data_IF_837014895000
#
_entry.id   IF_837014895000
#
_cell.length_a   1.000
_cell.length_b   1.000
_cell.length_c   1.000
_cell.angle_alpha   90.00
_cell.angle_beta   90.00
_cell.angle_gamma   90.00
#
_symmetry.space_group_name_H-M   'P 1'
#
loop_
_entity.id
_entity.type
_entity.pdbx_description
1 polymer ?
#
# COMPACT_ATOMS: atom_id res chain seq x y z
N UNK A 1 -9.98 -21.23 4.49
CA UNK A 1 -9.63 -20.12 3.45
C UNK A 1 -9.90 -20.63 2.40
N UNK A 2 -10.28 -19.98 1.49
CA UNK A 2 -10.81 -20.22 0.13
C UNK A 2 -9.89 -20.25 -1.11
N UNK A 3 -9.10 -20.05 -0.50
CA UNK A 3 -7.49 -19.94 -1.14
C UNK A 3 -7.62 -21.13 -2.02
N UNK A 4 -6.99 -20.78 -3.39
CA UNK A 4 -6.63 -22.21 -4.31
C UNK A 4 -5.82 -22.37 -3.72
N UNK A 5 -5.05 -24.01 -4.05
CA UNK A 5 -3.97 -24.48 -3.57
C UNK A 5 -3.44 -25.31 -5.31
N UNK A 6 -2.05 -24.89 -6.23
CA UNK A 6 -1.12 -23.58 -5.64
C UNK A 6 -1.71 -22.04 -5.81
N UNK A 7 -0.97 -21.42 -5.26
CA UNK A 7 -1.83 -20.07 -5.23
C UNK A 7 -1.64 -19.66 -6.52
N UNK A 8 -2.97 -19.51 -6.69
CA UNK A 8 -3.08 -18.36 -8.51
C UNK A 8 -3.00 -16.90 -7.87
N UNK A 9 -2.20 -16.25 -8.59
CA UNK A 9 -1.95 -14.93 -8.72
C UNK A 9 -2.71 -14.33 -8.83
N UNK A 10 -3.85 -14.47 -10.27
CA UNK A 10 -4.80 -13.47 -10.49
C UNK A 10 -6.42 -14.14 -9.60
N UNK A 11 -6.19 -15.10 -9.11
CA UNK A 11 -7.08 -14.77 -7.78
C UNK A 11 -6.86 -14.16 -6.85
N UNK A 12 -5.70 -13.97 -6.29
CA UNK A 12 -5.21 -13.04 -5.35
C UNK A 12 -5.43 -11.30 -6.15
N UNK A 13 -5.05 -11.18 -6.96
CA UNK A 13 -5.31 -9.89 -7.46
C UNK A 13 -6.34 -9.57 -7.69
N UNK A 14 -7.71 -10.42 -8.16
CA UNK A 14 -8.96 -9.88 -7.75
C UNK A 14 -9.24 -10.24 -6.35
N UNK A 15 -9.40 -10.28 -5.60
CA UNK A 15 -9.38 -10.03 -3.94
C UNK A 15 -8.81 -8.65 -4.07
N UNK A 16 -7.74 -8.43 -4.24
CA UNK A 16 -6.73 -7.13 -3.78
C UNK A 16 -7.96 -5.77 -4.64
N UNK A 17 -8.32 -6.18 -5.83
CA UNK A 17 -8.94 -5.15 -6.47
C UNK A 17 -10.41 -4.65 -5.89
N UNK A 18 -11.16 -6.42 -4.97
CA UNK A 18 -12.31 -5.91 -4.44
C UNK A 18 -12.05 -5.05 -3.20
N UNK A 19 -11.07 -5.68 -2.24
CA UNK A 19 -10.75 -5.02 -1.48
C UNK A 19 -10.45 -3.13 -0.97
N UNK A 20 -9.42 -2.84 -2.38
CA UNK A 20 -9.54 -1.11 -2.88
C UNK A 20 -10.46 -0.56 -3.14
N UNK A 21 -11.49 -1.58 -3.64
CA UNK A 21 -12.98 -0.87 -3.98
C UNK A 21 -13.80 -0.56 -2.29
N UNK A 22 -13.49 -1.38 -1.50
CA UNK A 22 -14.48 -1.23 -0.51
C UNK A 22 -13.56 -0.41 0.54
N UNK A 23 -12.00 -0.75 0.76
CA UNK A 23 -11.57 0.49 1.40
C UNK A 23 -11.95 1.79 0.99
N UNK A 24 -11.74 1.88 -0.39
CA UNK A 24 -11.87 3.56 -1.09
C UNK A 24 -13.66 3.99 -0.74
N UNK A 25 -14.61 3.21 -0.89
CA UNK A 25 -15.88 3.68 -0.46
C UNK A 25 -16.11 3.65 1.23
N UNK A 26 -15.42 3.19 1.46
CA UNK A 26 -15.22 3.50 3.30
C UNK A 26 -14.82 4.59 3.08
N UNK A 27 -13.57 5.01 2.65
CA UNK A 27 -12.70 6.40 3.18
C UNK A 27 -13.35 7.66 2.39
N UNK A 28 -13.92 7.63 1.17
CA UNK A 28 -14.98 8.90 0.70
C UNK A 28 -15.86 8.97 1.54
N UNK A 29 -16.90 7.75 2.56
CA UNK A 29 -17.82 7.94 3.37
C UNK A 29 -17.27 8.92 4.51
N UNK A 30 -16.10 8.50 5.07
CA UNK A 30 -15.43 9.04 6.36
C UNK A 30 -15.28 10.76 5.65
N UNK A 31 -14.22 10.59 4.99
CA UNK A 31 -13.84 12.01 4.25
C UNK A 31 -15.02 13.18 3.72
N UNK A 32 -16.43 12.76 3.52
CA UNK A 32 -17.41 13.35 3.28
C UNK A 32 -18.37 13.96 4.46
N UNK A 33 -17.64 13.51 6.00
CA UNK A 33 -17.78 14.28 7.23
C UNK A 33 -16.58 14.73 7.50
N UNK A 34 -15.85 15.55 6.81
CA UNK A 34 -14.29 16.14 7.17
C UNK A 34 -13.64 15.66 7.74
N UNK A 35 -13.70 14.01 7.88
CA UNK A 35 -12.80 13.26 8.69
C UNK A 35 -11.43 12.90 8.07
N UNK A 36 -10.18 13.34 8.20
CA UNK A 36 -9.26 12.73 7.38
C UNK A 36 -9.09 11.74 7.67
N UNK A 37 -8.10 10.24 6.43
CA UNK A 37 -8.14 9.17 6.19
C UNK A 37 -6.18 8.88 5.82
N UNK A 38 -6.26 7.85 6.68
CA UNK A 38 -4.67 7.29 6.26
C UNK A 38 -4.94 5.95 5.59
N UNK A 39 -4.39 5.69 4.21
CA UNK A 39 -5.09 4.40 3.36
C UNK A 39 -3.30 3.85 3.49
N UNK A 40 -3.06 2.58 4.17
CA UNK A 40 -2.23 1.52 4.32
C UNK A 40 -2.41 0.90 3.35
N UNK A 41 -2.06 0.82 2.16
CA UNK A 41 -2.75 0.12 0.40
C UNK A 41 -0.77 -0.65 0.47
N UNK A 42 0.53 -0.22 0.84
CA UNK A 42 1.26 -0.67 0.19
C UNK A 42 1.98 0.57 -0.50
N UNK A 43 1.10 0.98 -1.87
CA UNK A 43 1.15 1.59 -2.91
C UNK A 43 2.76 1.26 -3.82
N UNK A 44 3.17 0.33 -3.35
CA UNK A 44 4.22 -0.65 -4.44
C UNK A 44 4.48 -0.26 -5.47
N UNK A 45 3.20 -0.33 -6.50
CA UNK A 45 3.10 -0.48 -7.82
C UNK A 45 2.42 1.40 -8.77
N UNK A 46 2.98 1.89 -9.36
CA UNK A 46 2.69 2.91 -10.03
C UNK A 46 1.60 2.89 -10.62
N UNK A 47 0.79 2.09 -11.37
CA UNK A 47 -0.70 1.97 -11.50
C UNK A 47 -1.48 2.24 -9.82
N UNK A 48 -1.50 1.59 -9.22
CA UNK A 48 -1.84 1.83 -7.89
C UNK A 48 -1.90 3.24 -6.97
N UNK A 49 -0.43 3.82 -7.02
CA UNK A 49 -0.67 5.42 -6.98
C UNK A 49 -1.42 6.23 -7.83
N UNK A 50 -1.08 6.04 -9.05
CA UNK A 50 -2.08 6.84 -9.90
C UNK A 50 -3.95 6.68 -9.93
N UNK A 51 -4.22 5.48 -9.91
CA UNK A 51 -5.50 5.50 -9.55
C UNK A 51 -5.90 6.09 -8.56
N UNK A 52 -5.28 5.87 -7.28
CA UNK A 52 -5.72 6.98 -5.69
C UNK A 52 -5.50 8.34 -5.85
N UNK A 53 -4.55 9.01 -6.97
CA UNK A 53 -4.55 9.86 -7.30
C UNK A 53 -5.76 10.69 -7.79
N UNK A 54 -6.27 10.06 -9.22
CA UNK A 54 -7.36 10.16 -9.84
C UNK A 54 -8.88 10.14 -8.98
N UNK A 55 -8.79 8.98 -8.27
CA UNK A 55 -9.96 8.69 -7.48
C UNK A 55 -10.37 10.24 -6.12
N UNK A 56 -9.19 10.55 -5.72
CA UNK A 56 -9.48 11.82 -4.58
C UNK A 56 -9.41 13.14 -5.56
N UNK A 57 -8.76 13.21 -6.71
CA UNK A 57 -9.43 14.24 -7.47
C UNK A 57 -10.64 14.24 -7.70
N UNK A 58 -11.24 13.23 -8.17
CA UNK A 58 -12.41 13.63 -8.81
C UNK A 58 -13.32 13.54 -7.64
N UNK A 59 -13.12 12.94 -6.67
CA UNK A 59 -13.71 13.09 -5.16
C UNK A 59 -13.45 14.67 -4.78
N UNK A 60 -13.22 15.45 -5.39
CA UNK A 60 -12.91 16.92 -4.88
C UNK A 60 -11.71 16.94 -3.91
N UNK A 61 -11.12 15.52 -3.19
CA UNK A 61 -9.66 15.62 -2.19
C UNK A 61 -8.81 16.13 -2.34
N UNK A 62 -8.10 15.84 -1.38
CA UNK A 62 -6.16 16.48 -1.04
C UNK A 62 -5.64 14.87 -0.77
N UNK A 63 -4.78 14.23 -1.33
CA UNK A 63 -3.77 13.63 -0.92
C UNK A 63 -2.09 13.75 -0.67
N UNK A 64 -2.18 12.86 -0.05
CA UNK A 64 -0.35 13.24 0.82
C UNK A 64 0.34 11.74 0.76
N UNK A 65 1.13 11.67 -0.44
CA UNK A 65 1.92 9.86 -0.21
C UNK A 65 3.12 10.60 0.67
N UNK A 66 2.84 9.32 1.60
CA UNK A 66 4.27 9.02 2.69
C UNK A 66 4.69 7.77 2.25
N UNK A 67 5.87 8.29 2.55
CA UNK A 67 7.18 6.98 1.82
C UNK A 67 7.92 6.83 3.06
N UNK A 68 7.92 5.60 3.90
CA UNK A 68 8.62 5.31 5.45
C UNK A 68 10.28 4.60 4.31
N UNK A 69 11.33 4.98 4.35
CA UNK A 69 12.44 4.96 3.74
C UNK A 69 13.12 3.87 4.63
N UNK A 70 12.81 2.66 5.04
CA UNK A 70 13.43 1.86 5.61
C UNK A 70 14.81 0.72 4.62
N UNK A 71 16.02 0.32 4.66
CA UNK A 71 16.70 0.08 4.27
C UNK A 71 16.05 -1.51 3.48
N UNK A 72 16.28 -1.91 2.49
CA UNK A 72 15.70 -3.22 2.06
C UNK A 72 16.59 -4.16 3.24
N UNK A 73 17.64 -4.07 3.69
CA UNK A 73 18.27 -5.76 4.33
C UNK A 73 17.47 -5.46 6.08
N UNK A 74 17.02 -3.99 6.35
CA UNK A 74 16.20 -4.24 7.72
C UNK A 74 15.01 -4.51 7.23
N UNK A 75 14.00 -4.55 5.94
CA UNK A 75 12.54 -4.89 5.67
C UNK A 75 12.95 -6.06 5.77
N UNK A 76 13.69 -7.06 4.95
CA UNK A 76 14.03 -8.20 5.03
C UNK A 76 14.31 -9.09 6.43
N UNK A 77 14.78 -8.49 7.14
CA UNK A 77 15.50 -8.98 8.33
C UNK A 77 13.73 -8.79 9.14
N UNK A 78 13.28 -8.57 8.95
CA UNK A 78 11.93 -8.24 9.57
C UNK A 78 10.60 -9.16 9.11
N UNK A 79 11.05 -9.49 7.67
CA UNK A 79 9.99 -10.72 6.96
C UNK A 79 10.78 -11.95 7.75
N UNK A 80 12.07 -12.34 7.63
CA UNK A 80 12.24 -13.22 8.32
C UNK A 80 11.93 -13.76 9.53
N UNK A 81 12.31 -12.49 10.61
CA UNK A 81 11.97 -12.33 12.42
C UNK A 81 9.98 -13.03 12.19
N UNK A 82 9.53 -12.43 11.45
CA UNK A 82 7.89 -12.64 11.12
C UNK A 82 7.64 -14.57 11.00
N UNK A 83 8.30 -14.91 9.87
CA UNK A 83 8.25 -16.26 9.06
C UNK A 83 8.76 -17.25 10.39
N UNK A 84 9.66 -16.74 11.43
CA UNK A 84 10.02 -17.99 12.40
C UNK A 84 9.24 -17.88 13.35
N UNK A 85 8.22 -16.62 13.78
CA UNK A 85 7.42 -16.71 14.69
C UNK A 85 5.99 -17.47 13.82
N UNK A 86 6.07 -18.89 14.12
CA UNK A 86 4.94 -19.55 13.52
C UNK A 86 3.75 -19.06 13.97
N UNK A 87 2.74 -18.28 13.48
CA UNK A 87 1.40 -18.27 13.71
C UNK A 87 0.62 -18.83 12.75
N UNK A 88 -0.46 -19.63 13.65
CA UNK A 88 -1.48 -21.05 13.05
C UNK A 88 -2.37 -20.19 11.72
N UNK A 89 -2.02 -18.95 11.55
CA UNK A 89 -2.58 -18.01 10.55
C UNK A 89 -1.44 -17.88 9.40
N UNK A 90 -0.71 -17.98 8.83
CA UNK A 90 0.25 -17.76 8.10
C UNK A 90 0.08 -18.12 7.14
N UNK A 91 -0.92 -17.38 5.76
CA UNK A 91 -1.01 -18.39 4.79
C UNK A 91 0.22 -18.74 3.45
N UNK A 92 1.18 -18.19 3.62
CA UNK A 92 2.40 -18.30 2.93
C UNK A 92 3.89 -18.15 3.82
N UNK A 93 4.57 -18.91 3.54
CA UNK A 93 6.15 -18.07 3.79
C UNK A 93 6.86 -17.36 2.77
N UNK A 94 6.74 -16.31 3.05
CA UNK A 94 7.52 -15.05 1.90
C UNK A 94 9.57 -15.80 1.93
N UNK A 95 9.74 -16.06 0.10
CA UNK A 95 11.44 -16.32 0.50
C UNK A 95 11.49 -15.16 0.01
N UNK A 96 12.62 -14.32 -0.10
CA UNK A 96 13.39 -13.57 -1.09
C UNK A 96 13.82 -14.38 -2.28
N UNK A 97 13.73 -13.95 -3.22
CA UNK A 97 13.68 -13.75 -4.61
C UNK A 97 15.00 -12.84 -5.18
N UNK A 98 16.42 -13.60 -5.37
CA UNK A 98 16.75 -12.43 -6.32
C UNK A 98 16.64 -11.59 -7.27
N UNK A 99 15.73 -10.64 -7.38
CA UNK A 99 15.72 -9.82 -8.41
C UNK A 99 15.60 -8.21 -7.87
N UNK A 100 16.52 -7.23 -9.00
CA UNK A 100 16.84 -5.89 -8.70
C UNK A 100 15.50 -5.08 -8.85
N UNK A 101 15.07 -4.96 -7.69
CA UNK A 101 13.64 -3.71 -7.56
C UNK A 101 14.16 -2.44 -7.85
N UNK A 102 14.50 -1.82 -8.83
CA UNK A 102 15.30 -0.36 -9.36
C UNK A 102 14.11 0.40 -9.06
N UNK A 103 13.81 1.02 -7.78
CA UNK A 103 12.28 2.08 -7.08
C UNK A 103 12.32 3.12 -8.04
N UNK A 104 11.72 3.59 -8.45
CA UNK A 104 11.44 5.24 -9.39
C UNK A 104 11.60 5.99 -8.40
N UNK A 105 12.39 6.85 -8.70
CA UNK A 105 12.21 8.31 -7.71
C UNK A 105 12.35 9.72 -8.37
N UNK A 106 12.04 9.64 -9.59
CA UNK A 106 11.40 10.72 -10.84
C UNK A 106 11.06 11.35 -10.87
N UNK A 107 9.51 11.69 -9.81
CA UNK A 107 8.58 12.35 -9.69
C UNK A 107 8.10 13.32 -8.31
N UNK A 108 9.42 13.61 -7.71
CA UNK A 108 9.18 14.46 -6.32
C UNK A 108 9.31 15.94 -7.07
N UNK A 109 8.91 16.51 -7.90
CA UNK A 109 8.75 17.65 -8.89
C UNK A 109 8.20 18.62 -8.13
N UNK A 110 7.70 19.02 -6.89
CA UNK A 110 7.10 20.45 -6.55
C UNK A 110 7.37 20.77 -4.78
N UNK A 111 8.48 21.40 -4.83
CA UNK A 111 8.91 22.36 -3.65
C UNK A 111 7.76 22.39 -2.30
N UNK A 112 7.52 21.57 -1.28
CA UNK A 112 6.92 21.38 0.00
C UNK A 112 7.78 22.22 0.66
N UNK A 113 7.73 23.26 1.46
CA UNK A 113 8.00 24.42 2.05
C UNK A 113 7.23 23.32 3.58
N UNK A 114 8.24 23.39 4.08
CA UNK A 114 7.04 22.77 5.58
C UNK A 114 6.87 24.39 6.29
N UNK A 115 6.06 24.34 6.48
CA UNK A 115 4.75 25.14 7.38
C UNK A 115 4.63 23.74 7.90
N UNK A 116 4.47 23.44 9.23
CA UNK A 116 4.36 22.73 10.89
C UNK A 116 2.57 23.60 10.47
N UNK A 117 1.34 22.86 10.09
CA UNK A 117 0.13 22.80 10.99
C UNK A 117 -0.32 21.48 11.27
N UNK A 118 -0.28 21.09 12.76
CA UNK A 118 -0.84 19.77 13.14
C UNK A 118 -2.22 19.81 12.96
N UNK A 119 -2.47 19.14 11.50
CA UNK A 119 -3.37 18.06 11.58
C UNK A 119 -3.12 17.38 10.61
#
# INVERSE_FOLDING_TARGET
MDTPQPLDPSWSMARVERCYKQIWGTASRVAARDVPCVLDLGFSRTESRARFAELTRDAGLSARLHFVAVPAEERWRRVEARNAKKRRDVSAEIRRYARNVRFCRRHLGTAYHHRNVEV
#
